data_IF_256204417414
#
_entry.id   IF_256204417414
#
_cell.length_a   1.000
_cell.length_b   1.000
_cell.length_c   1.000
_cell.angle_alpha   90.00
_cell.angle_beta   90.00
_cell.angle_gamma   90.00
#
_symmetry.space_group_name_H-M   'P 1'
#
loop_
_entity.id
_entity.type
_entity.pdbx_description
1 polymer ?
#
# COMPACT_ATOMS: atom_id res chain seq x y z
N UNK A 1 4.38 -16.27 17.15
CA UNK A 1 3.79 -14.86 16.77
C UNK A 1 2.58 -14.62 16.23
N UNK A 2 1.56 -15.77 16.88
CA UNK A 2 -0.33 -15.05 16.89
C UNK A 2 -0.65 -13.83 17.54
N UNK A 3 0.06 -13.91 18.45
CA UNK A 3 -0.40 -12.83 19.27
C UNK A 3 -0.11 -11.34 18.54
N UNK A 4 0.82 -11.47 17.60
CA UNK A 4 1.45 -9.93 16.85
C UNK A 4 0.56 -9.81 16.15
N UNK A 5 -0.16 -11.16 14.95
CA UNK A 5 -0.93 -11.12 13.67
C UNK A 5 -2.38 -10.81 14.13
N UNK A 6 -3.16 -11.07 15.83
CA UNK A 6 -4.18 -10.78 16.05
C UNK A 6 -4.51 -8.84 16.67
N UNK A 7 -3.08 -8.81 16.66
CA UNK A 7 -2.61 -6.96 16.98
C UNK A 7 -2.79 -6.26 15.35
N UNK A 8 -2.09 -6.70 14.77
CA UNK A 8 -2.18 -6.45 13.29
C UNK A 8 -3.11 -6.60 12.68
N UNK A 9 -3.91 -7.63 13.15
CA UNK A 9 -5.56 -7.29 12.81
C UNK A 9 -6.61 -6.24 13.19
N UNK A 10 -6.66 -6.29 14.36
CA UNK A 10 -6.98 -5.08 15.49
C UNK A 10 -6.97 -3.82 14.64
N UNK A 11 -5.46 -3.57 14.30
CA UNK A 11 -5.02 -2.22 14.28
C UNK A 11 -5.39 -2.51 12.38
N UNK A 12 -5.64 -3.46 11.94
CA UNK A 12 -6.18 -2.92 10.04
C UNK A 12 -7.65 -3.04 10.26
N UNK A 13 -8.30 -3.60 11.86
CA UNK A 13 -10.10 -2.68 11.40
C UNK A 13 -9.82 -1.56 12.01
N UNK A 14 -9.19 -0.58 12.85
CA UNK A 14 -9.31 0.37 13.11
C UNK A 14 -8.64 1.74 12.14
N UNK A 15 -7.34 1.06 11.53
CA UNK A 15 -7.01 1.73 10.20
C UNK A 15 -8.43 1.69 8.97
N UNK A 16 -9.17 1.15 9.23
CA UNK A 16 -10.11 0.76 7.73
C UNK A 16 -11.26 1.72 8.79
N UNK A 17 -11.08 2.25 9.50
CA UNK A 17 -12.12 3.48 9.89
C UNK A 17 -11.89 5.26 9.31
N UNK A 18 -10.44 5.03 9.19
CA UNK A 18 -9.70 6.54 8.44
C UNK A 18 -10.58 7.05 7.74
N UNK A 19 -10.84 8.66 7.80
CA UNK A 19 -11.47 9.50 7.27
C UNK A 19 -11.24 9.31 5.71
N UNK A 20 -9.75 8.72 5.06
CA UNK A 20 -9.84 8.86 3.47
C UNK A 20 -10.86 7.64 3.16
N UNK A 21 -11.35 6.45 3.43
CA UNK A 21 -11.81 5.11 3.62
C UNK A 21 -13.25 5.68 3.46
N UNK A 22 -13.82 6.49 4.54
CA UNK A 22 -15.11 7.16 4.59
C UNK A 22 -15.37 7.91 3.17
N UNK A 23 -14.27 9.37 2.69
CA UNK A 23 -14.17 9.70 1.41
C UNK A 23 -14.67 8.64 -0.13
N UNK A 24 -13.63 7.77 0.49
CA UNK A 24 -13.71 7.06 -0.98
C UNK A 24 -15.03 5.90 -1.39
N UNK A 25 -15.89 5.41 0.04
CA UNK A 25 -17.17 5.15 0.04
C UNK A 25 -18.50 6.07 -0.25
N UNK A 26 -17.60 7.67 -0.02
CA UNK A 26 -19.40 8.27 -0.78
C UNK A 26 -19.50 8.39 -1.54
N UNK A 27 -20.74 7.82 -1.97
CA UNK A 27 -21.42 8.03 -3.51
C UNK A 27 -21.58 9.08 -4.10
N UNK A 28 -22.26 9.83 -3.22
CA UNK A 28 -22.29 11.39 -3.46
C UNK A 28 -21.33 12.36 -4.34
N UNK A 29 -19.69 11.35 -4.44
CA UNK A 29 -18.66 12.00 -4.45
C UNK A 29 -18.25 11.14 -5.98
N UNK A 30 -18.48 11.94 -7.22
CA UNK A 30 -17.89 11.15 -8.39
C UNK A 30 -16.43 10.16 -8.27
N UNK A 31 -16.84 8.88 -8.60
CA UNK A 31 -16.06 7.97 -8.71
C UNK A 31 -14.26 8.38 -8.19
N UNK A 32 -14.43 9.37 -9.84
CA UNK A 32 -12.78 9.56 -10.09
C UNK A 32 -11.83 10.85 -9.41
N UNK A 33 -13.41 11.33 -8.43
CA UNK A 33 -12.57 12.59 -7.25
C UNK A 33 -12.26 11.79 -6.49
N UNK A 34 -12.83 10.27 -5.75
CA UNK A 34 -12.19 9.32 -4.67
C UNK A 34 -11.56 9.34 -5.16
N UNK A 35 -10.33 8.98 -6.08
CA UNK A 35 -8.83 8.60 -6.30
C UNK A 35 -8.04 9.79 -6.73
N UNK A 36 -8.84 11.10 -6.05
CA UNK A 36 -7.82 12.00 -6.95
C UNK A 36 -6.54 12.12 -5.63
N UNK A 37 -6.11 11.38 -5.02
CA UNK A 37 -5.22 11.36 -4.13
C UNK A 37 -4.14 10.35 -4.77
N UNK A 38 -4.33 9.71 -5.96
CA UNK A 38 -3.50 8.87 -6.87
C UNK A 38 -1.78 9.37 -6.65
N UNK A 39 -1.99 10.76 -7.29
CA UNK A 39 -0.36 11.66 -7.18
C UNK A 39 0.21 11.32 -5.90
N UNK A 40 -0.66 11.62 -4.89
CA UNK A 40 0.28 12.07 -3.81
C UNK A 40 0.49 10.51 -3.20
N UNK A 41 0.03 9.66 -4.01
CA UNK A 41 0.54 7.83 -3.61
C UNK A 41 1.78 7.74 -3.93
N UNK A 42 1.84 8.43 -5.34
CA UNK A 42 3.43 8.37 -6.40
C UNK A 42 4.64 7.96 -5.95
N UNK A 43 5.10 8.51 -4.58
CA UNK A 43 6.43 7.91 -3.97
C UNK A 43 6.49 7.06 -3.36
N UNK A 44 5.49 6.92 -2.61
CA UNK A 44 4.95 5.22 -1.95
C UNK A 44 5.21 4.04 -3.07
N UNK A 45 4.42 4.56 -3.85
CA UNK A 45 3.40 3.26 -4.46
C UNK A 45 5.37 2.83 -5.72
N UNK A 46 6.09 3.80 -6.02
CA UNK A 46 7.06 3.74 -6.53
C UNK A 46 8.09 2.99 -5.80
N UNK A 47 8.30 3.73 -4.80
CA UNK A 47 9.92 2.96 -4.13
C UNK A 47 9.37 1.73 -3.17
N UNK A 48 7.92 1.10 -3.46
CA UNK A 48 7.81 -0.21 -3.07
C UNK A 48 8.01 -1.23 -3.55
N UNK A 49 8.22 -0.99 -4.88
CA UNK A 49 9.47 -1.82 -5.58
C UNK A 49 11.04 -1.92 -5.46
N UNK A 50 11.46 -0.61 -5.03
CA UNK A 50 12.41 -0.74 -4.53
C UNK A 50 12.70 -1.66 -3.01
N UNK A 51 12.02 -1.30 -2.09
CA UNK A 51 11.98 -1.94 -0.57
C UNK A 51 11.75 -3.33 -0.75
N UNK A 52 10.93 -4.07 -1.60
CA UNK A 52 11.17 -5.07 -1.94
C UNK A 52 12.27 -5.87 -2.48
N UNK A 53 12.88 -5.03 -3.21
CA UNK A 53 14.09 -5.53 -4.22
C UNK A 53 15.36 -5.53 -3.35
N UNK A 54 15.41 -4.28 -2.58
CA UNK A 54 17.16 -4.18 -2.00
C UNK A 54 16.93 -4.08 -0.51
N UNK A 55 15.51 -4.41 0.00
CA UNK A 55 15.60 -3.85 1.86
C UNK A 55 14.80 -4.95 2.26
N UNK A 56 13.89 -5.82 1.42
CA UNK A 56 13.00 -7.27 1.89
C UNK A 56 14.01 -8.19 1.53
N UNK A 57 14.15 -8.28 0.00
CA UNK A 57 14.75 -10.08 -0.77
C UNK A 57 16.54 -9.94 0.01
N UNK A 58 16.66 -11.49 0.45
CA UNK A 58 17.95 -11.38 0.42
C UNK A 58 18.59 -12.76 0.62
N UNK A 59 19.50 -12.70 -0.84
CA UNK A 59 19.99 -13.88 -1.73
C UNK A 59 21.39 -13.79 -1.76
N UNK A 60 22.17 -14.85 -2.19
CA UNK A 60 21.75 -16.41 -1.11
C UNK A 60 20.87 -16.40 0.12
N UNK A 61 19.85 -17.03 0.38
CA UNK A 61 19.62 -17.33 1.76
C UNK A 61 19.21 -19.38 2.27
N UNK A 62 19.62 -19.69 2.91
CA UNK A 62 19.35 -20.46 3.95
C UNK A 62 18.04 -20.95 4.50
N UNK A 63 17.78 -19.32 5.47
CA UNK A 63 16.50 -19.10 6.41
C UNK A 63 15.49 -19.43 5.71
N UNK A 64 14.41 -20.37 6.20
CA UNK A 64 13.34 -20.63 5.38
C UNK A 64 12.06 -19.53 5.04
N UNK A 65 12.38 -18.59 6.48
CA UNK A 65 11.28 -17.71 6.59
C UNK A 65 11.93 -16.66 5.60
N UNK A 66 13.17 -16.09 5.22
CA UNK A 66 13.72 -15.47 4.05
C UNK A 66 13.26 -15.89 2.62
N UNK A 67 13.12 -17.24 2.55
CA UNK A 67 13.59 -17.87 1.42
C UNK A 67 11.61 -17.49 0.81
N UNK A 68 11.06 -17.64 1.69
CA UNK A 68 9.23 -16.94 1.63
C UNK A 68 9.01 -15.71 1.13
N UNK A 69 10.07 -14.85 1.97
CA UNK A 69 10.39 -13.07 1.98
C UNK A 69 10.41 -12.88 -0.09
N UNK A 70 11.75 -13.94 -0.04
CA UNK A 70 11.99 -13.82 -1.25
C UNK A 70 10.79 -13.67 -2.26
N UNK A 71 10.75 -14.70 -2.30
CA UNK A 71 9.66 -15.55 -3.33
C UNK A 71 8.00 -14.52 -3.55
N UNK A 72 8.12 -13.76 -2.52
CA UNK A 72 6.81 -12.45 -2.09
C UNK A 72 7.28 -11.16 -3.25
N UNK A 73 8.70 -11.14 -2.56
CA UNK A 73 9.11 -9.75 -3.40
C UNK A 73 9.70 -9.81 -4.63
N UNK A 74 9.21 -10.77 -5.86
CA UNK A 74 9.43 -10.85 -6.63
C UNK A 74 8.26 -10.27 -8.29
N UNK A 75 6.54 -10.67 -7.39
CA UNK A 75 5.62 -10.25 -7.53
C UNK A 75 5.40 -8.91 -7.33
N UNK A 76 5.38 -8.47 -5.68
CA UNK A 76 4.82 -6.97 -5.62
C UNK A 76 6.01 -6.07 -5.94
N UNK A 77 7.40 -6.37 -6.65
CA UNK A 77 8.44 -5.61 -6.83
C UNK A 77 8.08 -4.91 -8.68
N UNK A 78 6.88 -5.13 -9.21
CA UNK A 78 6.56 -4.97 -10.07
C UNK A 78 5.10 -4.30 -10.79
N UNK A 79 4.50 -4.36 -9.11
CA UNK A 79 2.83 -3.52 -9.13
C UNK A 79 2.82 -2.01 -9.62
N UNK A 80 4.20 -1.16 -9.45
CA UNK A 80 3.96 0.13 -10.04
C UNK A 80 3.36 0.05 -11.36
N UNK A 81 4.08 -0.85 -12.11
CA UNK A 81 3.30 -1.10 -13.71
C UNK A 81 2.34 -0.40 -13.48
N UNK A 82 0.95 -1.43 -12.95
CA UNK A 82 -0.09 -1.11 -13.02
C UNK A 82 -1.26 0.24 -12.86
N UNK A 83 0.17 0.35 -11.37
CA UNK A 83 -0.26 2.22 -11.24
C UNK A 83 -0.42 3.39 -12.60
N UNK A 84 1.04 2.98 -12.95
CA UNK A 84 0.99 3.99 -14.05
C UNK A 84 0.17 4.05 -15.14
N UNK A 85 -0.57 2.54 -15.07
CA UNK A 85 -1.88 2.20 -16.03
C UNK A 85 -2.71 2.79 -15.80
N UNK A 86 -3.19 3.00 -14.73
CA UNK A 86 -4.28 3.35 -14.12
C UNK A 86 -4.04 4.58 -13.92
N UNK A 87 -2.72 5.49 -14.06
CA UNK A 87 -2.96 6.83 -13.90
C UNK A 87 -3.34 7.28 -15.36
N UNK A 88 -2.96 6.81 -16.57
CA UNK A 88 -3.64 7.28 -17.62
C UNK A 88 -4.62 6.85 -18.03
N UNK A 89 -5.56 5.59 -17.58
CA UNK A 89 -6.81 4.82 -17.68
C UNK A 89 -8.12 6.30 -17.21
N UNK A 90 -7.23 6.77 -16.19
CA UNK A 90 -8.01 7.57 -14.73
C UNK A 90 -8.13 9.04 -15.70
N UNK A 91 -7.36 9.52 -16.79
CA UNK A 91 -6.51 10.34 -17.42
C UNK A 91 -6.33 11.16 -16.18
N UNK A 92 -5.55 11.02 -15.14
CA UNK A 92 -4.73 11.60 -14.20
C UNK A 92 -3.37 11.61 -14.20
N UNK A 93 -2.99 11.33 -15.43
CA UNK A 93 -1.41 10.92 -16.14
C UNK A 93 -1.28 12.84 -16.99
N UNK A 94 -1.03 13.60 -16.47
CA UNK A 94 -1.16 15.04 -17.87
C UNK A 94 0.06 15.62 -17.32
N UNK A 95 0.64 16.23 -18.55
CA UNK A 95 1.51 17.13 -19.08
C UNK A 95 2.14 18.01 -18.08
N UNK A 96 3.47 17.70 -17.77
CA UNK A 96 3.77 18.91 -16.95
C UNK A 96 5.11 19.23 -17.36
N UNK A 97 6.02 20.42 -16.60
CA UNK A 97 7.14 21.14 -17.22
C UNK A 97 7.64 19.83 -15.82
N UNK A 98 8.76 19.32 -16.87
CA UNK A 98 9.99 18.78 -15.35
C UNK A 98 10.15 19.19 -14.01
N UNK A 99 10.28 20.58 -13.92
CA UNK A 99 10.69 21.52 -13.08
C UNK A 99 9.45 21.55 -12.10
N UNK A 100 7.63 21.18 -12.45
CA UNK A 100 7.15 21.05 -11.77
C UNK A 100 6.75 20.20 -11.18
N UNK A 101 6.49 19.11 -11.88
CA UNK A 101 6.57 17.28 -11.45
C UNK A 101 7.86 17.27 -10.25
N UNK A 102 8.76 17.69 -10.38
CA UNK A 102 10.15 17.64 -9.00
C UNK A 102 9.45 18.46 -7.99
N UNK A 103 8.72 19.75 -8.23
CA UNK A 103 8.50 20.24 -6.98
C UNK A 103 7.15 19.58 -6.51
N UNK A 104 6.57 19.43 -7.04
CA UNK A 104 5.58 18.30 -6.65
C UNK A 104 5.96 17.12 -6.00
N UNK A 105 6.91 16.30 -6.47
CA UNK A 105 7.19 15.28 -6.04
C UNK A 105 7.61 15.28 -4.97
N UNK A 106 8.41 16.60 -4.30
CA UNK A 106 9.36 17.49 -2.79
C UNK A 106 8.60 18.13 -2.49
N UNK A 107 7.12 18.32 -2.60
CA UNK A 107 6.44 19.45 -2.30
C UNK A 107 5.83 18.72 -0.45
N UNK A 108 4.95 19.68 -0.03
CA UNK A 108 4.55 19.42 1.44
C UNK A 108 3.26 18.11 1.58
N UNK A 109 2.72 18.32 0.14
CA UNK A 109 1.77 17.32 -0.12
C UNK A 109 2.18 16.26 -0.13
N UNK A 110 3.00 15.57 -0.60
CA UNK A 110 3.84 14.31 -0.86
C UNK A 110 4.63 13.64 0.49
N UNK A 111 4.25 14.25 1.48
CA UNK A 111 6.07 14.94 2.27
C UNK A 111 5.46 13.41 3.66
N UNK A 112 4.55 12.77 3.91
CA UNK A 112 3.86 11.80 4.26
C UNK A 112 4.20 10.15 3.43
N UNK A 113 3.99 10.44 2.20
CA UNK A 113 4.28 9.34 0.97
C UNK A 113 6.36 8.93 1.28
N UNK A 114 6.72 10.03 1.13
CA UNK A 114 8.29 9.67 0.71
C UNK A 114 8.32 9.71 2.38
N UNK A 115 7.96 10.10 3.60
CA UNK A 115 8.32 9.40 5.00
C UNK A 115 7.72 8.36 5.08
N UNK A 116 7.15 7.76 5.00
CA UNK A 116 6.95 6.07 4.54
C UNK A 116 7.90 5.33 4.19
N UNK A 117 8.22 5.58 3.37
CA UNK A 117 9.25 4.78 2.36
C UNK A 117 10.55 4.59 3.51
N UNK A 118 10.82 6.16 4.12
CA UNK A 118 11.84 6.21 4.91
C UNK A 118 12.07 5.46 6.24
N UNK A 119 10.98 5.28 6.91
CA UNK A 119 10.40 4.58 7.70
C UNK A 119 10.58 2.89 7.99
N UNK A 120 9.75 2.57 6.51
CA UNK A 120 10.30 1.24 5.91
C UNK A 120 11.47 0.75 5.81
N UNK A 121 12.18 1.67 4.84
CA UNK A 121 13.55 1.32 4.66
C UNK A 121 14.60 1.15 6.43
N UNK A 122 14.30 2.14 7.34
CA UNK A 122 14.67 2.69 8.63
C UNK A 122 14.09 0.84 9.28
N UNK A 123 13.16 0.33 9.00
CA UNK A 123 12.77 -0.51 9.53
C UNK A 123 13.12 -2.68 9.10
N UNK A 124 14.08 -1.97 8.07
CA UNK A 124 14.00 -3.51 6.95
C UNK A 124 15.40 -3.36 6.86
N UNK A 125 16.02 -2.44 6.82
CA UNK A 125 18.12 -2.13 6.50
C UNK A 125 18.76 -3.48 6.83
N UNK A 126 18.77 -3.39 8.58
CA UNK A 126 18.99 -4.38 9.13
C UNK A 126 18.20 -5.54 10.17
N UNK A 127 16.94 -5.54 9.52
CA UNK A 127 15.94 -6.49 10.13
C UNK A 127 16.37 -7.70 9.87
N UNK A 128 16.55 -8.38 11.06
CA UNK A 128 15.84 -9.86 10.44
C UNK A 128 14.92 -10.37 9.88
N UNK A 129 14.94 -11.61 9.40
CA UNK A 129 13.54 -12.14 8.52
C UNK A 129 11.81 -12.00 9.32
N UNK A 130 12.21 -12.19 10.76
CA UNK A 130 10.89 -12.12 11.16
C UNK A 130 10.24 -10.57 11.21
N UNK A 131 11.36 -9.70 11.51
CA UNK A 131 11.11 -8.36 11.23
C UNK A 131 10.41 -7.85 10.06
N UNK A 132 11.29 -8.27 8.72
CA UNK A 132 10.89 -7.73 7.14
C UNK A 132 9.57 -8.40 7.87
N UNK A 133 9.15 -9.50 8.00
CA UNK A 133 8.02 -10.21 7.66
C UNK A 133 7.03 -9.30 8.68
N UNK A 134 6.99 -8.98 9.86
CA UNK A 134 6.42 -7.95 10.28
C UNK A 134 6.08 -6.39 9.71
N UNK A 135 6.97 -6.30 8.99
CA UNK A 135 6.81 -4.69 8.01
C UNK A 135 5.71 -5.21 6.92
N UNK A 136 6.10 -6.39 5.97
CA UNK A 136 5.29 -6.63 5.31
C UNK A 136 3.75 -6.85 5.57
N UNK A 137 3.49 -7.50 6.67
CA UNK A 137 2.33 -8.36 7.02
C UNK A 137 1.29 -6.99 7.20
N UNK A 138 2.42 -5.74 8.09
CA UNK A 138 1.49 -4.47 8.27
C UNK A 138 1.35 -3.75 6.98
N UNK A 139 2.13 -3.58 5.67
CA UNK A 139 2.23 -3.20 5.14
C UNK A 139 1.07 -3.81 4.01
N UNK A 140 0.73 -5.59 3.77
CA UNK A 140 -0.44 -5.54 2.92
C UNK A 140 -1.50 -5.31 3.82
N UNK A 141 -1.55 -5.55 4.96
CA UNK A 141 -3.22 -4.80 5.96
C UNK A 141 -3.35 -3.86 5.42
N UNK A 142 -2.33 -2.56 5.47
CA UNK A 142 -3.22 -1.41 5.49
C UNK A 142 -3.04 -1.39 3.53
N UNK A 143 -2.69 -1.80 2.56
CA UNK A 143 -3.11 -2.14 1.24
C UNK A 143 -4.22 -2.91 0.85
N UNK A 144 -4.52 -4.19 1.94
CA UNK A 144 -5.94 -4.83 1.66
C UNK A 144 -7.12 -3.49 2.21
N UNK A 145 -6.73 -2.44 2.95
CA UNK A 145 -8.11 -1.78 3.21
C UNK A 145 -7.94 -0.58 2.19
N UNK A 146 -7.05 -0.23 1.81
CA UNK A 146 -6.95 0.64 0.45
C UNK A 146 -7.45 -0.33 -0.83
N UNK A 147 -7.02 -1.07 -1.27
CA UNK A 147 -7.25 -1.77 -2.70
C UNK A 147 -8.64 -2.37 -2.50
N UNK A 148 -9.08 -2.74 -1.01
CA UNK A 148 -10.27 -3.41 -1.53
C UNK A 148 -11.87 -2.25 -1.60
N UNK A 149 -10.93 -1.37 -1.20
CA UNK A 149 -12.01 0.20 -1.30
C UNK A 149 -12.00 0.57 -2.54
N UNK A 150 -10.70 0.83 -3.36
CA UNK A 150 -10.45 1.32 -4.36
C UNK A 150 -10.92 0.41 -5.49
N UNK A 151 -10.61 -1.26 -5.39
CA UNK A 151 -11.25 -2.14 -6.27
C UNK A 151 -13.13 -1.55 -6.64
N UNK A 152 -13.76 -1.07 -5.80
CA UNK A 152 -15.11 -0.79 -6.01
C UNK A 152 -15.51 0.53 -6.59
N UNK A 153 -14.19 1.21 -6.48
CA UNK A 153 -14.30 2.52 -7.17
C UNK A 153 -13.64 2.48 -9.05
N UNK A 154 -12.73 1.46 -8.74
CA UNK A 154 -12.14 1.44 -10.06
C UNK A 154 -13.41 0.60 -11.24
N UNK A 155 -14.61 -0.21 -10.38
CA UNK A 155 -15.64 -0.75 -11.30
C UNK A 155 -16.34 0.23 -11.52
N UNK A 156 -17.14 1.43 -10.42
CA UNK A 156 -17.84 2.48 -11.04
C UNK A 156 -17.16 3.19 -11.87
N UNK A 157 -15.73 3.48 -12.14
CA UNK A 157 -15.21 3.73 -13.37
C UNK A 157 -15.09 3.52 -14.84
N UNK A 158 -14.84 2.29 -14.51
CA UNK A 158 -15.09 1.06 -15.65
C UNK A 158 -16.36 1.32 -16.25
N UNK A 159 -17.73 1.29 -15.55
CA UNK A 159 -18.86 1.43 -15.88
C UNK A 159 -19.16 2.79 -16.64
N UNK A 160 -18.19 3.89 -15.91
CA UNK A 160 -18.69 5.18 -17.24
C UNK A 160 -17.92 5.29 -18.12
N UNK A 161 -16.50 5.37 -18.27
CA UNK A 161 -15.66 5.48 -18.83
C UNK A 161 -14.97 4.04 -20.07
N UNK A 162 -15.65 3.11 -19.74
CA UNK A 162 -15.70 1.51 -20.65
C UNK A 162 -13.90 1.42 -20.31
N UNK A 163 -12.98 1.87 -19.68
CA UNK A 163 -11.35 1.83 -19.30
C UNK A 163 -11.51 1.01 -18.02
N UNK A 164 -10.66 -0.17 -18.18
CA UNK A 164 -9.97 -1.34 -16.90
C UNK A 164 -9.41 -0.24 -16.21
N UNK A 165 -8.88 -0.97 -14.59
CA UNK A 165 -8.00 0.02 -14.18
C UNK A 165 -7.26 -1.90 -13.78
N UNK A 166 -6.23 -2.07 -13.27
CA UNK A 166 -5.67 -3.22 -13.03
C UNK A 166 -5.56 -3.23 -11.46
N UNK A 167 -4.58 -1.60 -10.96
CA UNK A 167 -4.08 -1.34 -9.66
C UNK A 167 -4.60 -0.87 -9.16
N UNK A 168 -6.19 -0.61 -8.93
CA UNK A 168 -7.33 0.10 -8.27
C UNK A 168 -8.50 -0.77 -8.67
N UNK A 169 -8.37 -2.28 -9.04
CA UNK A 169 -9.33 -3.20 -9.04
C UNK A 169 -9.06 -4.47 -8.38
N UNK A 170 -10.25 -5.05 -8.73
CA UNK A 170 -10.06 -6.78 -8.24
C UNK A 170 -8.71 -7.74 -8.35
N UNK A 171 -8.05 -6.97 -9.97
CA UNK A 171 -6.85 -7.75 -10.44
C UNK A 171 -5.63 -7.49 -9.29
N UNK A 172 -5.15 -6.71 -8.77
CA UNK A 172 -4.46 -6.32 -7.95
C UNK A 172 -4.52 -7.44 -6.44
N UNK A 173 -5.91 -7.24 -5.94
CA UNK A 173 -6.23 -8.29 -4.49
C UNK A 173 -6.08 -9.54 -5.08
N UNK A 174 -6.87 -9.99 -6.41
CA UNK A 174 -6.80 -11.35 -6.63
C UNK A 174 -5.29 -12.02 -6.94
N UNK A 175 -3.90 -11.15 -7.17
CA UNK A 175 -3.27 -11.44 -7.11
C UNK A 175 -2.17 -11.34 -5.62
N UNK A 176 -2.73 -10.43 -5.28
CA UNK A 176 -2.13 -10.41 -3.29
C UNK A 176 -3.12 -11.26 -2.53
N UNK A 177 -4.29 -12.17 -3.07
CA UNK A 177 -4.74 -13.43 -1.83
C UNK A 177 -3.92 -14.19 -1.97
N UNK A 178 -3.00 -14.47 -2.41
CA UNK A 178 -1.46 -15.02 -2.36
C UNK A 178 -0.96 -14.64 -1.07
N UNK A 179 -1.70 -13.94 0.21
CA UNK A 179 -0.23 -13.49 1.33
C UNK A 179 0.65 -14.42 1.38
N UNK A 180 1.54 -13.97 2.11
CA UNK A 180 2.67 -14.52 2.04
C UNK A 180 2.55 -15.97 2.99
N UNK A 181 1.31 -16.34 3.62
CA UNK A 181 1.35 -17.09 4.65
C UNK A 181 -0.11 -17.89 3.94
N UNK A 182 -0.54 -17.92 2.69
CA UNK A 182 -1.36 -17.76 2.24
C UNK A 182 -2.25 -19.61 2.06
N UNK A 183 -0.87 -20.35 2.07
CA UNK A 183 -1.04 -21.76 1.78
C UNK A 183 -0.90 -22.53 3.62
N UNK A 184 -1.97 -22.88 3.82
CA UNK A 184 -2.41 -23.59 4.75
C UNK A 184 -1.05 -23.82 5.77
N UNK A 185 -0.14 -24.46 4.81
CA UNK A 185 1.35 -25.09 5.73
C UNK A 185 2.44 -23.62 5.73
N UNK A 186 2.26 -22.97 5.17
CA UNK A 186 3.30 -21.51 5.45
C UNK A 186 2.52 -20.73 6.69
N UNK A 187 1.38 -20.65 6.47
CA UNK A 187 0.38 -20.41 7.62
C UNK A 187 0.75 -20.59 9.05
N UNK A 188 0.75 -22.03 8.77
CA UNK A 188 1.16 -22.89 10.24
C UNK A 188 2.24 -22.46 10.49
N UNK A 189 3.02 -22.81 9.93
CA UNK A 189 4.63 -22.77 9.90
C UNK A 189 5.24 -21.38 11.01
N UNK A 190 4.16 -20.25 9.83
CA UNK A 190 4.63 -18.51 10.69
C UNK A 190 4.40 -18.54 12.32
N UNK A 191 2.73 -19.12 12.32
CA UNK A 191 1.93 -18.78 13.51
C UNK A 191 3.21 -19.70 14.56
N UNK A 192 3.33 -21.17 14.44
CA UNK A 192 4.01 -21.64 15.39
C UNK A 192 5.31 -21.23 15.66
N UNK A 193 5.98 -20.58 15.24
CA UNK A 193 7.44 -19.40 15.54
C UNK A 193 6.99 -19.15 17.20
N UNK A 194 7.62 -19.34 18.31
CA UNK A 194 7.63 -18.98 19.05
C UNK A 194 8.79 -17.96 19.47
N UNK A 195 8.08 -16.99 20.39
CA UNK A 195 9.55 -15.74 20.09
C UNK A 195 9.67 -15.36 21.64
N UNK A 196 10.88 -14.87 22.08
CA UNK A 196 11.60 -14.44 23.38
C UNK A 196 10.28 -13.26 23.40
N UNK A 197 9.99 -13.01 24.88
CA UNK A 197 9.58 -11.83 24.68
C UNK A 197 10.15 -10.32 24.92
N UNK A 198 11.21 -10.25 25.04
CA UNK A 198 11.66 -9.06 24.49
C UNK A 198 11.33 -8.91 22.81
N UNK A 199 11.76 -9.58 21.73
CA UNK A 199 11.45 -9.86 20.63
C UNK A 199 9.98 -9.25 20.10
N UNK A 200 8.91 -10.55 21.13
CA UNK A 200 7.51 -10.21 20.97
C UNK A 200 6.91 -8.15 21.42
N UNK A 201 7.77 -7.83 21.97
CA UNK A 201 7.91 -6.30 22.81
C UNK A 201 8.41 -5.60 21.42
N UNK A 202 8.93 -6.11 20.78
CA UNK A 202 9.63 -5.24 20.02
C UNK A 202 8.84 -5.16 19.05
N UNK A 203 8.50 -5.98 18.60
CA UNK A 203 7.64 -6.73 16.93
C UNK A 203 6.31 -5.96 17.76
N UNK A 204 5.45 -5.81 18.43
CA UNK A 204 4.41 -5.28 18.89
C UNK A 204 4.72 -3.37 18.82
N UNK A 205 5.91 -3.16 19.23
CA UNK A 205 5.95 -1.78 19.18
C UNK A 205 6.06 -1.07 17.68
N UNK A 206 7.04 -2.22 16.90
CA UNK A 206 6.88 -1.94 15.72
C UNK A 206 5.49 -1.76 14.64
N UNK A 207 4.90 -2.63 15.08
CA UNK A 207 3.34 -2.72 14.04
C UNK A 207 2.74 -1.06 14.72
N UNK A 208 2.64 -0.72 16.11
CA UNK A 208 1.91 0.49 16.39
C UNK A 208 2.64 1.26 15.78
N UNK A 209 4.06 1.66 15.36
CA UNK A 209 5.00 2.76 14.49
C UNK A 209 4.18 2.62 13.39
N UNK A 210 4.65 1.49 12.92
CA UNK A 210 3.86 1.65 11.01
C UNK A 210 2.78 2.08 11.07
N UNK A 211 1.71 1.24 11.75
CA UNK A 211 0.29 1.58 11.56
C UNK A 211 0.25 3.44 11.88
N UNK A 212 0.84 4.16 12.70
CA UNK A 212 1.19 5.26 12.53
C UNK A 212 1.49 5.82 11.55
N UNK A 213 2.63 5.82 11.16
CA UNK A 213 3.07 6.12 9.86
C UNK A 213 2.41 6.11 8.54
N UNK A 214 1.72 5.12 8.54
CA UNK A 214 0.13 4.49 7.41
C UNK A 214 -0.55 5.76 7.66
N UNK A 215 -0.98 5.61 9.30
CA UNK A 215 -2.41 6.47 9.28
C UNK A 215 -1.48 8.27 8.45
N UNK A 216 -0.82 8.66 8.86
CA UNK A 216 -0.48 10.12 8.74
C UNK A 216 0.18 9.89 6.92
N UNK A 217 0.45 9.06 6.38
CA UNK A 217 0.50 8.86 5.08
C UNK A 217 -0.99 9.45 4.57
N UNK A 218 -1.76 8.39 4.84
CA UNK A 218 -3.55 8.37 4.33
C UNK A 218 -4.42 9.40 5.04
N UNK A 219 -4.04 10.17 6.04
CA UNK A 219 -4.48 11.68 6.46
C UNK A 219 -3.81 12.41 5.27
N UNK A 220 -2.88 12.91 4.88
CA UNK A 220 -2.07 13.67 3.51
C UNK A 220 -2.84 13.10 2.20
N UNK A 221 -3.42 12.00 2.22
CA UNK A 221 -3.93 11.67 0.81
C UNK A 221 -5.43 12.11 0.97
N UNK A 222 -6.32 12.16 2.18
CA UNK A 222 -7.46 12.26 2.18
C UNK A 222 -7.45 14.29 2.27
N UNK A 223 -6.25 15.09 2.68
CA UNK A 223 -6.14 16.67 2.27
C UNK A 223 -6.26 16.61 0.74
N UNK A 224 -4.80 15.73 0.39
CA UNK A 224 -4.79 16.44 -0.99
C UNK A 224 -6.05 16.57 -1.89
N UNK A 225 -7.19 14.95 -1.96
CA UNK A 225 -8.02 14.81 -2.63
C UNK A 225 -9.24 15.71 -2.61
N UNK A 226 -9.33 16.53 -1.11
CA UNK A 226 -10.55 17.28 -0.89
C UNK A 226 -10.74 18.97 -1.21
N UNK A 227 -9.00 19.11 -1.66
CA UNK A 227 -8.47 20.14 -1.99
C UNK A 227 -8.35 20.65 -3.69
N UNK A 228 -7.65 19.21 -4.11
CA UNK A 228 -7.82 19.12 -6.08
C UNK A 228 -8.59 18.32 -6.50
N UNK A 229 -9.91 19.11 -6.68
CA UNK A 229 -10.80 18.64 -7.92
C UNK A 229 -10.27 18.85 -9.25
N UNK A 230 -10.93 16.92 -9.79
CA UNK A 230 -10.28 16.31 -10.75
C UNK A 230 -11.29 17.33 -12.05
N UNK A 231 -11.28 18.47 -12.38
CA UNK A 231 -12.10 18.89 -13.76
C UNK A 231 -12.16 17.91 -14.72
N UNK A 232 -13.61 17.33 -15.17
CA UNK A 232 -13.93 16.44 -16.19
C UNK A 232 -14.51 17.40 -17.12
N UNK A 233 -14.20 16.97 -18.39
CA UNK A 233 -15.15 18.01 -19.76
C UNK A 233 -16.33 17.35 -19.46
N UNK A 234 -17.49 18.17 -19.22
CA UNK A 234 -18.79 17.49 -19.50
C UNK A 234 -18.69 16.35 -21.06
N UNK A 235 -18.98 15.37 -20.42
CA UNK A 235 -18.94 14.25 -21.90
C UNK A 235 -20.73 14.85 -22.38
N UNK A 236 -20.62 15.58 -23.54
CA UNK A 236 -21.79 15.83 -24.29
C UNK A 236 -22.13 14.05 -25.11
N UNK A 237 -22.65 13.18 -24.55
CA UNK A 237 -23.37 12.28 -25.33
C UNK A 237 -23.98 12.45 -26.86
#
# INVERSE_FOLDING_TARGET
MQDIFTVIENKKQEFAQLPLFHFMQDKSIDPRQRLAWAPCAAPFIMNFGELNKYFLRVEPTNDPLQALINKHTYEDDHHWLWFLEDLKNLEIDKSMKFSDALRFLWSAETKNARWLNYQLYQYTLQATSLQKLIVIEVTEATGNVMFSTAAKIGKEIKEITQKECRYFADFHLDVETGHMTSSLDIEQFVKDITLPEETQKEALKSVEQLFKVFTKFTDELLVYAKNHRIDYPLIMG
#
